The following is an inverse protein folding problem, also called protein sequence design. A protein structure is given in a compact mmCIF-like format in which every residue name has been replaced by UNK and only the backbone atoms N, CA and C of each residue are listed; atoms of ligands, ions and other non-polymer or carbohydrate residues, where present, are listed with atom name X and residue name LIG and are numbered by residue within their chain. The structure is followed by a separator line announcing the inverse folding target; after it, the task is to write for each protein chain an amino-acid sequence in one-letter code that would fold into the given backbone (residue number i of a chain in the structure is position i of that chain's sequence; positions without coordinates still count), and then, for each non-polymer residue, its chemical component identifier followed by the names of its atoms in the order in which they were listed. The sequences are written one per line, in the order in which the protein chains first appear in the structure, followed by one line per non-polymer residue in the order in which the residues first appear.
data_IF_846989523584
#
_entry.id   IF_846989523584
#
_cell.length_a   1.000
_cell.length_b   1.000
_cell.length_c   1.000
_cell.angle_alpha   90.00
_cell.angle_beta   90.00
_cell.angle_gamma   90.00
#
_symmetry.space_group_name_H-M   'P 1'
#
loop_
_entity.id
_entity.type
_entity.pdbx_description
1 polymer ?
#
# COMPACT_ATOMS: atom_id res chain seq x y z
N UNK A 1 10.70 35.02 -22.35
CA UNK A 1 10.04 33.40 -22.62
C UNK A 1 9.27 33.42 -24.02
N UNK A 2 9.08 31.86 -24.13
CA UNK A 2 8.36 31.57 -25.57
C UNK A 2 7.59 32.14 -26.66
N UNK A 3 6.78 32.70 -26.67
CA UNK A 3 5.45 32.78 -26.57
C UNK A 3 5.17 32.27 -28.40
N UNK A 4 5.85 32.36 -28.93
CA UNK A 4 6.11 32.08 -30.56
C UNK A 4 6.29 30.41 -30.43
N UNK A 5 6.87 29.66 -29.69
CA UNK A 5 7.04 28.33 -29.90
C UNK A 5 5.67 27.69 -29.24
N UNK A 6 4.87 28.22 -28.19
CA UNK A 6 3.91 27.87 -28.00
C UNK A 6 3.18 28.03 -28.65
N UNK A 7 2.77 29.45 -29.94
CA UNK A 7 1.81 29.35 -30.23
C UNK A 7 1.85 28.51 -31.77
N UNK A 8 3.10 28.02 -32.24
CA UNK A 8 3.52 27.46 -33.16
C UNK A 8 3.01 25.80 -32.69
N UNK A 9 3.36 25.42 -31.65
CA UNK A 9 3.25 24.20 -31.25
C UNK A 9 1.50 23.85 -31.10
N UNK A 10 0.59 24.99 -30.80
CA UNK A 10 -0.94 24.66 -30.46
C UNK A 10 -0.97 24.88 -32.33
N UNK A 11 -0.97 24.94 -32.97
CA UNK A 11 -1.32 24.89 -34.12
C UNK A 11 -0.97 24.33 -35.33
N UNK A 12 0.44 23.30 -34.81
CA UNK A 12 0.49 21.79 -34.99
C UNK A 12 -0.53 20.78 -34.32
N UNK A 13 -1.13 21.37 -33.43
CA UNK A 13 -1.83 19.82 -32.92
C UNK A 13 -3.77 19.81 -33.01
N UNK A 14 -4.24 18.56 -33.09
CA UNK A 14 -4.99 18.36 -33.60
C UNK A 14 -6.00 18.76 -32.23
N UNK A 15 -7.10 19.83 -32.22
CA UNK A 15 -8.32 20.18 -31.36
C UNK A 15 -8.76 19.54 -30.23
N UNK A 16 -8.72 17.85 -30.96
CA UNK A 16 -8.94 17.18 -29.55
C UNK A 16 -7.90 17.09 -28.40
N UNK A 17 -6.62 17.08 -29.32
CA UNK A 17 -5.36 16.71 -28.18
C UNK A 17 -5.07 17.66 -27.34
N UNK A 18 -5.39 19.60 -28.04
CA UNK A 18 -5.49 20.71 -26.91
C UNK A 18 -6.58 20.37 -26.47
N UNK A 19 -8.12 19.87 -26.14
CA UNK A 19 -8.91 20.15 -25.44
C UNK A 19 -8.70 19.03 -24.08
N UNK A 20 -8.21 17.70 -24.46
CA UNK A 20 -7.21 16.84 -23.50
C UNK A 20 -6.40 17.48 -22.57
N UNK A 21 -5.45 18.14 -23.31
CA UNK A 21 -4.00 18.41 -22.43
C UNK A 21 -4.90 19.71 -21.44
N UNK A 22 -5.71 19.99 -21.98
CA UNK A 22 -6.28 21.54 -21.17
C UNK A 22 -6.92 20.64 -20.17
N UNK A 23 -7.60 19.87 -20.49
CA UNK A 23 -8.01 18.72 -19.21
C UNK A 23 -7.62 18.46 -18.11
N UNK A 24 -6.20 17.72 -18.79
CA UNK A 24 -5.35 17.09 -17.95
C UNK A 24 -4.95 18.36 -17.45
N UNK A 25 -4.10 19.44 -17.59
CA UNK A 25 -3.49 20.52 -16.95
C UNK A 25 -4.39 20.85 -15.18
N UNK A 26 -6.25 20.76 -16.38
CA UNK A 26 -6.72 20.81 -14.78
C UNK A 26 -6.74 20.07 -13.83
N UNK A 27 -7.07 19.00 -14.27
CA UNK A 27 -6.67 18.06 -13.25
C UNK A 27 -5.42 17.81 -12.51
N UNK A 28 -4.44 18.08 -13.19
CA UNK A 28 -3.38 18.28 -12.52
C UNK A 28 -2.96 19.32 -11.79
N UNK A 29 -3.45 20.87 -12.15
CA UNK A 29 -3.41 21.45 -10.52
C UNK A 29 -4.51 21.66 -9.82
N UNK A 30 -5.69 20.87 -10.00
CA UNK A 30 -6.78 20.39 -8.88
C UNK A 30 -5.66 19.51 -7.98
N UNK A 31 -5.26 18.53 -8.90
CA UNK A 31 -4.72 17.24 -7.86
C UNK A 31 -3.06 18.16 -7.07
N UNK A 32 -2.80 19.68 -7.06
CA UNK A 32 -1.64 19.58 -6.77
C UNK A 32 -2.14 20.90 -5.52
N UNK A 33 -3.78 21.14 -5.31
CA UNK A 33 -3.89 21.85 -4.29
C UNK A 33 -4.68 21.18 -3.60
N UNK A 34 -5.12 19.74 -3.65
CA UNK A 34 -5.47 18.93 -3.00
C UNK A 34 -4.09 18.68 -1.88
N UNK A 35 -3.73 19.51 -1.09
CA UNK A 35 -2.82 19.66 -0.63
C UNK A 35 -3.42 19.11 1.23
N UNK A 36 -4.58 18.83 1.55
CA UNK A 36 -5.31 18.48 2.91
C UNK A 36 -4.47 17.35 3.65
N UNK A 37 -3.07 16.91 3.04
CA UNK A 37 -1.99 16.25 3.74
C UNK A 37 -2.48 15.10 3.93
N UNK A 38 -1.86 14.01 4.89
CA UNK A 38 -2.55 12.42 5.17
C UNK A 38 -3.39 12.64 6.38
N UNK A 39 -3.73 13.65 6.96
CA UNK A 39 -4.79 14.25 7.79
C UNK A 39 -6.23 13.63 7.37
N UNK A 40 -6.63 14.31 6.06
CA UNK A 40 -7.83 13.83 5.59
C UNK A 40 -8.04 12.59 5.27
N UNK A 41 -7.41 12.01 5.10
CA UNK A 41 -7.51 10.37 5.10
C UNK A 41 -7.26 9.54 6.60
N UNK A 42 -7.45 10.14 8.08
CA UNK A 42 -7.60 9.73 9.26
C UNK A 42 -8.73 8.21 8.73
N UNK A 43 -7.85 7.51 8.91
CA UNK A 43 -8.50 5.97 9.40
C UNK A 43 -9.49 5.96 10.17
N UNK A 44 -10.56 5.52 9.73
CA UNK A 44 -11.82 5.20 11.16
C UNK A 44 -10.57 3.77 11.53
N UNK A 45 -11.22 3.79 13.21
CA UNK A 45 -10.81 2.25 13.66
C UNK A 45 -11.36 1.08 12.82
N UNK A 46 -9.69 0.69 12.09
CA UNK A 46 -10.67 -1.22 11.60
C UNK A 46 -10.75 -1.68 11.97
N UNK A 47 -12.07 -1.99 12.54
CA UNK A 47 -12.66 -2.94 12.83
C UNK A 47 -12.14 -4.29 12.19
N UNK A 48 -11.40 -5.63 12.45
CA UNK A 48 -11.45 -6.69 11.32
C UNK A 48 -12.45 -7.53 11.74
N UNK A 49 -13.57 -7.54 10.73
CA UNK A 49 -14.46 -8.44 10.76
C UNK A 49 -14.24 -9.08 9.91
N UNK A 50 -13.83 -10.30 10.48
CA UNK A 50 -13.21 -11.20 9.56
C UNK A 50 -14.51 -12.34 9.51
N UNK A 51 -16.25 -11.86 9.30
CA UNK A 51 -17.61 -12.40 9.66
C UNK A 51 -17.20 -14.21 9.12
N UNK A 52 -17.51 -14.57 9.67
CA UNK A 52 -17.55 -16.25 10.04
C UNK A 52 -16.37 -17.25 10.46
N UNK A 53 -15.05 -15.82 10.64
CA UNK A 53 -13.26 -16.54 10.67
C UNK A 53 -13.71 -17.76 12.18
N UNK A 54 -14.25 -16.96 13.20
CA UNK A 54 -14.40 -17.53 14.78
C UNK A 54 -15.22 -19.27 14.24
N UNK A 55 -16.67 -19.16 13.88
CA UNK A 55 -16.68 -20.61 13.31
C UNK A 55 -16.42 -21.10 12.28
N UNK A 56 -15.35 -20.68 11.23
CA UNK A 56 -14.73 -21.65 10.88
C UNK A 56 -13.31 -22.50 11.59
N UNK A 57 -12.77 -21.34 12.26
CA UNK A 57 -11.91 -22.18 12.72
C UNK A 57 -12.53 -23.20 14.21
N UNK A 58 -13.48 -22.78 14.53
CA UNK A 58 -13.93 -23.95 15.43
C UNK A 58 -14.24 -24.93 14.63
N UNK A 59 -15.09 -25.05 13.79
CA UNK A 59 -15.48 -26.05 12.70
C UNK A 59 -14.13 -26.70 11.85
N UNK A 60 -12.99 -26.48 11.97
CA UNK A 60 -11.91 -26.49 11.20
C UNK A 60 -11.70 -28.43 11.44
N UNK A 61 -11.16 -29.06 10.17
CA UNK A 61 -11.20 -30.60 10.51
C UNK A 61 -9.55 -30.71 11.08
N UNK A 62 -9.51 -31.74 11.72
CA UNK A 62 -8.41 -32.32 12.21
C UNK A 62 -6.90 -31.92 11.73
N UNK A 63 -6.93 -32.48 10.24
CA UNK A 63 -5.88 -31.67 9.48
C UNK A 63 -5.92 -30.45 9.31
N UNK A 64 -6.79 -29.15 8.92
CA UNK A 64 -6.50 -27.75 8.99
C UNK A 64 -6.44 -27.51 10.49
N UNK A 65 -6.74 -27.83 11.59
CA UNK A 65 -6.24 -27.67 12.93
C UNK A 65 -4.72 -27.92 12.56
N UNK A 66 -4.13 -29.13 12.60
CA UNK A 66 -3.24 -29.28 12.58
C UNK A 66 -1.97 -28.34 12.32
N UNK A 67 -2.81 -28.15 10.37
CA UNK A 67 -2.45 -26.71 9.67
C UNK A 67 -1.86 -25.44 10.72
N UNK A 68 -3.29 -25.22 10.82
CA UNK A 68 -3.10 -23.71 11.59
C UNK A 68 -1.87 -24.31 12.79
N UNK A 69 -2.14 -24.91 13.85
CA UNK A 69 -0.94 -24.89 14.65
C UNK A 69 0.42 -24.89 14.32
N UNK A 70 0.83 -25.91 12.89
CA UNK A 70 1.72 -25.41 12.64
C UNK A 70 2.15 -24.29 11.96
N UNK A 71 1.53 -23.15 11.44
CA UNK A 71 1.55 -22.49 10.38
C UNK A 71 1.73 -21.03 11.93
N UNK A 72 1.02 -21.51 12.81
CA UNK A 72 1.02 -20.44 14.24
C UNK A 72 2.40 -20.64 14.80
N UNK A 73 3.26 -21.66 14.76
CA UNK A 73 4.13 -21.96 15.50
C UNK A 73 5.48 -21.90 14.58
N UNK A 74 5.75 -21.62 13.37
CA UNK A 74 6.45 -21.28 12.32
C UNK A 74 6.23 -19.65 12.70
N UNK A 75 5.07 -18.47 12.72
CA UNK A 75 5.19 -17.42 12.72
C UNK A 75 5.52 -17.15 14.29
N UNK A 76 5.57 -18.00 15.19
CA UNK A 76 6.02 -17.70 16.68
C UNK A 76 7.42 -17.92 16.95
N UNK A 77 8.04 -18.71 15.82
CA UNK A 77 9.52 -19.17 15.59
C UNK A 77 10.25 -17.99 14.52
N UNK A 78 9.28 -16.91 13.92
CA UNK A 78 9.98 -15.82 13.26
C UNK A 78 9.62 -16.15 12.08
N UNK A 79 9.21 -17.17 11.69
CA UNK A 79 9.17 -17.92 10.20
C UNK A 79 7.77 -17.46 9.72
N UNK A 80 7.74 -15.94 9.37
CA UNK A 80 6.10 -15.44 8.80
C UNK A 80 6.00 -15.57 7.24
N UNK A 81 5.27 -15.79 6.52
CA UNK A 81 4.56 -16.15 5.17
C UNK A 81 3.03 -14.98 4.89
N UNK A 82 3.33 -14.16 4.07
CA UNK A 82 1.99 -13.80 3.85
C UNK A 82 2.05 -13.34 2.36
N UNK A 83 0.90 -12.99 1.60
CA UNK A 83 1.16 -12.47 0.18
C UNK A 83 1.69 -13.09 -0.95
N UNK A 84 2.48 -14.29 -0.40
CA UNK A 84 2.73 -15.08 -1.92
C UNK A 84 4.45 -15.28 -1.46
N UNK A 85 4.93 -14.65 -0.42
CA UNK A 85 6.09 -14.24 0.40
C UNK A 85 6.20 -14.57 1.30
N UNK A 86 7.43 -15.41 1.87
CA UNK A 86 8.35 -15.66 2.78
C UNK A 86 9.67 -14.31 3.13
N UNK A 87 8.76 -14.09 4.79
CA UNK A 87 9.37 -12.87 5.05
C UNK A 87 10.80 -13.15 5.98
N UNK A 88 11.60 -12.29 6.09
CA UNK A 88 12.93 -12.20 6.74
C UNK A 88 12.87 -12.91 7.87
N UNK A 89 13.51 -14.07 8.67
CA UNK A 89 13.62 -14.86 9.75
C UNK A 89 13.42 -13.78 10.78
N UNK A 90 12.98 -13.99 11.60
CA UNK A 90 13.01 -12.29 12.85
C UNK A 90 13.18 -13.42 14.69
N UNK A 91 13.59 -12.26 15.31
CA UNK A 91 13.21 -12.58 16.76
C UNK A 91 12.38 -12.59 17.32
N UNK A 92 12.57 -14.45 18.12
CA UNK A 92 10.85 -14.19 18.77
C UNK A 92 10.45 -13.28 19.65
N UNK A 93 11.40 -12.60 20.38
CA UNK A 93 10.94 -11.46 21.39
C UNK A 93 9.81 -10.25 20.23
N UNK A 94 10.80 -10.15 19.17
CA UNK A 94 10.09 -8.51 18.49
C UNK A 94 9.98 -9.22 16.61
N UNK A 95 8.33 -10.05 16.76
CA UNK A 95 8.32 -10.47 15.73
C UNK A 95 7.55 -9.77 14.94
N UNK A 96 6.37 -8.61 15.64
CA UNK A 96 5.82 -7.75 14.86
C UNK A 96 6.37 -6.15 15.43
N UNK A 97 7.24 -5.37 15.11
CA UNK A 97 7.58 -4.58 14.86
C UNK A 97 6.91 -3.32 14.19
N UNK A 98 6.78 -2.25 14.53
CA UNK A 98 5.98 -0.90 13.35
C UNK A 98 6.77 -0.97 12.34
N UNK A 99 7.68 -0.76 12.13
CA UNK A 99 8.67 -0.98 11.07
C UNK A 99 8.81 -2.53 9.46
N UNK A 100 8.18 -3.38 10.66
CA UNK A 100 7.96 -4.46 9.51
C UNK A 100 6.71 -3.86 8.05
N UNK A 101 5.97 -3.48 8.96
CA UNK A 101 4.68 -2.96 7.67
C UNK A 101 5.37 -1.93 6.61
N UNK A 102 7.02 -1.54 6.76
CA UNK A 102 7.46 -0.95 5.47
C UNK A 102 8.50 -1.71 5.18
N UNK A 103 8.81 -2.73 5.52
CA UNK A 103 9.54 -3.47 5.05
C UNK A 103 9.05 -4.52 3.55
N UNK A 104 10.07 -4.27 2.58
CA UNK A 104 10.11 -5.04 1.31
C UNK A 104 10.48 -6.52 1.75
N UNK A 105 9.50 -7.35 1.57
CA UNK A 105 10.01 -8.68 1.70
C UNK A 105 10.68 -9.57 0.64
N UNK A 106 11.14 -8.87 0.10
CA UNK A 106 11.62 -9.18 -1.36
C UNK A 106 13.26 -8.61 -1.50
N UNK A 107 13.16 -7.00 -1.13
CA UNK A 107 14.69 -6.67 -1.51
C UNK A 107 15.15 -6.34 0.29
N UNK A 108 14.58 -6.88 1.35
CA UNK A 108 14.62 -6.31 2.14
C UNK A 108 14.62 -5.00 3.03
N UNK A 109 14.43 -4.29 2.16
CA UNK A 109 14.56 -2.52 2.39
C UNK A 109 13.48 -2.41 2.99
N UNK A 110 13.69 -0.85 3.86
CA UNK A 110 12.77 -0.53 4.43
C UNK A 110 12.02 1.10 3.68
N UNK A 111 11.08 0.54 3.38
CA UNK A 111 10.94 2.07 2.82
C UNK A 111 10.56 3.46 3.28
N UNK A 112 10.95 4.33 3.22
CA UNK A 112 10.42 5.63 3.65
C UNK A 112 9.31 5.71 4.91
N UNK A 113 9.10 6.59 5.86
CA UNK A 113 7.98 6.19 6.57
C UNK A 113 7.48 7.45 6.66
N UNK A 114 6.54 8.07 7.49
CA UNK A 114 6.02 9.57 7.66
C UNK A 114 6.70 10.62 8.25
N UNK A 115 7.81 10.33 8.64
CA UNK A 115 9.04 10.98 8.78
C UNK A 115 10.26 11.49 7.62
N UNK A 116 9.42 11.06 6.58
CA UNK A 116 10.55 11.81 5.72
C UNK A 116 9.64 12.49 4.64
N UNK A 117 8.58 12.90 4.78
CA UNK A 117 7.23 13.50 3.81
C UNK A 117 6.41 14.39 5.23
N UNK A 118 7.01 14.54 6.14
CA UNK A 118 6.59 16.34 6.78
C UNK A 118 7.35 17.43 6.61
#
# INVERSE_FOLDING_TARGET
MRIGWYINRLRSMEPAEVLHRLGEQRRRIASRRRDDGWERYASSPLHPVLLGWREAALAATPAQRQAIAAAAQKTLEGQFSALGRTWPPRDRDRLFPPELWRLDPVTGRLWPGPESHT
#
